data_IF_106766548457
#
_entry.id   IF_106766548457
#
_cell.length_a   1.000
_cell.length_b   1.000
_cell.length_c   1.000
_cell.angle_alpha   90.00
_cell.angle_beta   90.00
_cell.angle_gamma   90.00
#
_symmetry.space_group_name_H-M   'P 1'
#
loop_
_entity.id
_entity.type
_entity.pdbx_description
1 polymer ?
#
# COMPACT_ATOMS: atom_id res chain seq x y z
N UNK A 1 4.66 -29.81 17.72
CA UNK A 1 5.91 -29.01 18.35
C UNK A 1 7.28 -28.69 17.73
N UNK A 2 7.68 -27.62 17.13
CA UNK A 2 9.05 -27.27 16.59
C UNK A 2 9.77 -26.44 17.23
N UNK A 3 11.16 -26.97 17.82
CA UNK A 3 11.75 -26.15 18.46
C UNK A 3 12.66 -24.82 17.82
N UNK A 4 12.48 -25.17 16.09
CA UNK A 4 13.22 -23.50 15.60
C UNK A 4 12.66 -23.70 14.17
N UNK A 5 12.49 -22.02 13.58
CA UNK A 5 11.83 -21.82 12.48
C UNK A 5 12.54 -21.24 11.86
N UNK A 6 13.17 -21.56 9.95
CA UNK A 6 14.12 -20.87 9.60
C UNK A 6 13.08 -20.40 8.75
N UNK A 7 13.48 -18.89 8.27
CA UNK A 7 12.21 -18.00 7.50
C UNK A 7 12.43 -16.40 6.89
N UNK A 8 12.36 -15.72 6.21
CA UNK A 8 12.44 -14.98 5.99
C UNK A 8 12.08 -14.01 6.99
N UNK A 9 12.74 -12.87 7.25
CA UNK A 9 12.32 -12.10 8.51
C UNK A 9 11.27 -11.37 8.48
N UNK A 10 10.57 -11.53 7.02
CA UNK A 10 9.23 -10.69 7.12
C UNK A 10 7.60 -11.45 7.77
N UNK A 11 8.30 -12.50 8.10
CA UNK A 11 7.43 -13.28 8.97
C UNK A 11 7.31 -13.12 10.36
N UNK A 12 8.14 -12.12 11.04
CA UNK A 12 8.37 -11.92 12.45
C UNK A 12 8.09 -10.44 12.07
N UNK A 13 8.94 -9.60 11.30
CA UNK A 13 8.10 -7.89 11.42
C UNK A 13 7.74 -7.44 10.85
N UNK A 14 6.85 -7.82 9.50
CA UNK A 14 6.21 -7.33 8.42
C UNK A 14 4.54 -7.57 9.09
N UNK A 15 4.06 -6.17 9.38
CA UNK A 15 2.58 -6.23 9.89
C UNK A 15 1.89 -7.14 8.92
N UNK A 16 1.46 -7.30 8.10
CA UNK A 16 0.57 -8.10 7.12
C UNK A 16 0.84 -9.29 7.18
N UNK A 17 1.84 -9.70 7.11
CA UNK A 17 2.14 -10.91 6.57
C UNK A 17 2.83 -11.99 7.87
N UNK A 18 3.33 -10.97 9.41
CA UNK A 18 3.98 -11.94 10.06
C UNK A 18 3.45 -13.44 10.58
N UNK A 19 4.19 -14.03 10.97
CA UNK A 19 3.39 -15.32 11.70
C UNK A 19 2.11 -15.54 12.84
N UNK A 20 0.93 -15.07 12.85
CA UNK A 20 0.21 -14.59 13.70
C UNK A 20 0.16 -15.61 14.96
N UNK A 21 0.28 -17.00 14.42
CA UNK A 21 0.26 -17.79 15.84
C UNK A 21 1.14 -17.82 16.78
N UNK A 22 2.30 -16.74 16.51
CA UNK A 22 3.62 -16.54 17.47
C UNK A 22 3.12 -15.10 17.93
N UNK A 23 2.86 -13.92 17.14
CA UNK A 23 3.40 -12.74 17.09
C UNK A 23 1.76 -12.07 16.92
N UNK A 24 0.82 -12.59 17.35
CA UNK A 24 -0.17 -11.56 17.14
C UNK A 24 -0.52 -11.05 19.13
N UNK A 25 -1.61 -10.39 18.79
CA UNK A 25 -1.89 -9.46 19.96
C UNK A 25 -2.29 -10.51 21.00
N UNK A 26 -2.04 -10.38 22.45
CA UNK A 26 -1.96 -11.07 23.35
C UNK A 26 -1.18 -12.31 23.55
N UNK A 27 -0.27 -12.90 22.42
CA UNK A 27 1.01 -14.05 22.73
C UNK A 27 1.76 -13.54 22.91
N UNK A 28 2.20 -14.00 24.11
CA UNK A 28 3.53 -13.77 24.38
C UNK A 28 4.48 -15.39 24.71
N UNK A 29 6.12 -15.33 24.16
CA UNK A 29 6.75 -16.69 24.32
C UNK A 29 7.97 -15.71 24.53
N UNK A 30 8.94 -17.14 25.26
CA UNK A 30 10.18 -16.66 25.08
C UNK A 30 11.05 -17.10 23.94
N UNK A 31 11.35 -16.07 23.22
CA UNK A 31 11.56 -16.71 21.44
C UNK A 31 12.99 -15.83 21.42
N UNK A 32 14.14 -16.89 20.93
CA UNK A 32 15.22 -15.97 20.18
C UNK A 32 15.62 -15.72 18.99
N UNK A 33 16.13 -14.81 18.45
CA UNK A 33 15.99 -14.37 17.10
C UNK A 33 17.42 -14.21 16.44
N UNK A 34 18.00 -15.13 15.88
CA UNK A 34 18.92 -15.25 14.98
C UNK A 34 18.46 -14.48 13.50
N UNK A 35 19.03 -13.61 13.25
CA UNK A 35 19.23 -12.56 11.74
C UNK A 35 20.20 -12.66 11.22
N UNK A 36 20.29 -13.46 10.33
CA UNK A 36 21.88 -12.60 9.20
C UNK A 36 21.18 -11.94 8.85
N UNK A 37 22.34 -11.26 8.05
CA UNK A 37 22.28 -9.92 7.58
C UNK A 37 21.53 -8.70 8.18
N UNK A 38 21.75 -8.39 9.42
CA UNK A 38 20.98 -7.58 10.23
C UNK A 38 21.00 -6.18 9.75
N UNK A 39 22.33 -5.85 9.22
CA UNK A 39 22.53 -4.44 9.03
C UNK A 39 21.12 -4.09 7.79
N UNK A 40 20.56 -4.82 7.52
CA UNK A 40 19.50 -4.63 6.15
C UNK A 40 18.14 -4.24 7.05
N UNK A 41 18.10 -4.37 8.25
CA UNK A 41 16.99 -4.66 8.93
C UNK A 41 15.99 -3.33 8.84
N UNK A 42 16.43 -2.46 9.46
CA UNK A 42 16.31 -1.00 9.52
C UNK A 42 15.69 -0.56 7.97
N UNK A 43 16.14 -1.06 6.76
CA UNK A 43 15.76 0.02 5.76
C UNK A 43 14.53 -1.03 5.17
N UNK A 44 14.72 -2.50 5.64
CA UNK A 44 13.69 -3.08 5.31
C UNK A 44 12.15 -3.14 5.91
N UNK A 45 12.27 -2.74 7.18
CA UNK A 45 11.56 -2.58 8.14
C UNK A 45 10.89 -1.22 7.74
N UNK A 46 11.52 -0.39 7.12
CA UNK A 46 11.00 1.15 6.79
C UNK A 46 10.00 0.33 5.58
N UNK A 47 10.33 0.31 4.74
CA UNK A 47 9.66 -0.74 3.93
C UNK A 47 8.43 -1.30 4.11
N UNK A 48 8.46 -2.35 5.05
CA UNK A 48 7.51 -3.27 5.39
C UNK A 48 6.21 -2.03 5.99
N UNK A 49 6.76 -1.29 6.65
CA UNK A 49 5.98 0.06 7.13
C UNK A 49 5.58 1.02 6.25
N UNK A 50 5.70 0.94 5.05
CA UNK A 50 5.51 2.14 3.90
C UNK A 50 4.83 1.16 3.04
N UNK A 51 3.73 2.53 2.37
CA UNK A 51 3.16 1.66 1.11
C UNK A 51 3.25 3.32 0.37
N UNK A 52 3.38 2.98 -1.26
CA UNK A 52 2.74 3.61 -2.11
C UNK A 52 1.96 3.61 -2.97
N UNK A 53 1.13 4.76 -3.69
CA UNK A 53 0.39 4.45 -4.85
C UNK A 53 0.95 5.11 -6.24
N UNK A 54 1.29 5.27 -7.45
CA UNK A 54 1.34 5.82 -8.99
C UNK A 54 0.21 5.84 -9.48
N UNK A 55 0.36 7.33 -9.53
CA UNK A 55 -1.88 7.99 -10.32
C UNK A 55 -1.03 7.46 -12.14
N UNK A 56 -0.34 6.84 -12.74
CA UNK A 56 -0.57 5.99 -13.77
C UNK A 56 -0.67 4.58 -13.74
N UNK A 57 -0.99 4.02 -12.38
CA UNK A 57 -1.38 2.59 -12.23
C UNK A 57 -3.17 3.10 -12.07
N UNK A 58 -3.73 3.71 -11.65
CA UNK A 58 -4.81 4.94 -11.76
C UNK A 58 -5.84 4.66 -12.99
N UNK A 59 -4.72 5.22 -14.13
CA UNK A 59 -5.19 5.38 -15.37
C UNK A 59 -5.27 3.93 -16.08
N UNK A 60 -3.94 3.20 -15.78
CA UNK A 60 -4.10 1.64 -16.19
C UNK A 60 -5.14 0.92 -16.01
N UNK A 61 -5.98 0.92 -15.17
CA UNK A 61 -6.70 -0.09 -14.41
C UNK A 61 -8.12 1.00 -14.92
N UNK A 62 -7.96 1.62 -14.65
CA UNK A 62 -9.43 2.56 -15.45
C UNK A 62 -9.65 1.86 -16.60
N UNK A 63 -8.45 1.96 -17.58
CA UNK A 63 -8.55 1.42 -19.14
C UNK A 63 -9.25 -0.16 -18.71
N UNK A 64 -9.00 -0.75 -18.36
CA UNK A 64 -9.24 -2.25 -17.89
C UNK A 64 -10.64 -2.74 -17.43
N UNK A 65 -11.11 -1.80 -16.41
CA UNK A 65 -12.48 -1.75 -15.96
C UNK A 65 -13.59 -1.11 -16.79
N UNK A 66 -13.11 -0.05 -17.60
CA UNK A 66 -14.21 0.58 -18.40
C UNK A 66 -15.25 -0.41 -19.00
N UNK A 67 -14.74 -0.93 -19.79
CA UNK A 67 -15.99 -1.98 -20.09
C UNK A 67 -17.05 -2.78 -19.00
N UNK A 68 -16.41 -2.81 -17.86
CA UNK A 68 -17.04 -3.70 -16.95
C UNK A 68 -18.01 -2.91 -16.12
N UNK A 69 -17.20 -1.93 -15.19
CA UNK A 69 -18.17 -0.91 -14.27
C UNK A 69 -17.86 0.48 -14.35
N UNK A 70 -18.72 1.62 -14.70
CA UNK A 70 -18.71 2.78 -15.52
C UNK A 70 -18.70 3.16 -13.58
N UNK A 71 -19.24 2.94 -12.93
CA UNK A 71 -19.40 3.30 -11.46
C UNK A 71 -17.50 3.67 -10.79
N UNK A 72 -16.82 2.29 -11.12
CA UNK A 72 -15.48 2.42 -10.79
C UNK A 72 -14.69 3.68 -11.45
N UNK A 73 -14.84 3.55 -13.03
CA UNK A 73 -14.54 4.70 -13.71
C UNK A 73 -14.22 6.01 -12.88
N UNK A 74 -15.18 5.93 -12.78
CA UNK A 74 -15.84 7.12 -11.84
C UNK A 74 -15.24 7.62 -11.24
N UNK A 75 -15.26 6.99 -9.88
CA UNK A 75 -14.17 6.92 -8.67
C UNK A 75 -12.68 7.10 -9.07
N UNK A 76 -12.16 5.91 -10.01
CA UNK A 76 -10.39 6.37 -10.64
C UNK A 76 -10.33 7.63 -10.88
N UNK A 77 -11.21 8.34 -11.58
CA UNK A 77 -11.07 9.45 -12.65
C UNK A 77 -11.55 10.71 -11.27
N UNK A 78 -11.68 10.34 -10.01
CA UNK A 78 -12.06 11.38 -9.04
C UNK A 78 -10.62 11.57 -8.31
N UNK A 79 -9.87 9.72 -8.09
CA UNK A 79 -8.46 9.50 -7.11
C UNK A 79 -7.36 10.37 -7.96
N UNK A 80 -7.78 10.11 -9.42
CA UNK A 80 -7.05 10.48 -10.05
C UNK A 80 -6.51 11.94 -10.62
N UNK A 81 -7.35 12.93 -10.31
CA UNK A 81 -7.78 14.52 -10.26
C UNK A 81 -7.42 14.81 -9.13
N UNK A 82 -7.22 14.04 -7.79
CA UNK A 82 -6.63 14.77 -7.09
C UNK A 82 -5.06 14.43 -6.97
N UNK A 83 -4.24 13.18 -7.53
CA UNK A 83 -3.28 12.79 -7.84
C UNK A 83 -2.42 13.97 -8.50
N UNK A 84 -3.24 14.34 -9.21
CA UNK A 84 -2.90 15.06 -10.67
C UNK A 84 -2.96 16.62 -9.86
N UNK A 85 -4.06 17.13 -9.21
CA UNK A 85 -3.57 18.41 -8.09
C UNK A 85 -2.40 18.52 -7.50
N UNK A 86 -2.50 17.15 -6.45
CA UNK A 86 -1.23 17.07 -6.55
C UNK A 86 0.37 16.97 -6.76
N UNK A 87 0.35 16.24 -8.40
CA UNK A 87 1.20 16.41 -9.29
C UNK A 87 1.76 18.20 -9.84
N UNK A 88 0.50 19.21 -9.47
CA UNK A 88 0.97 20.43 -10.14
C UNK A 88 1.55 20.93 -9.14
N UNK A 89 1.79 21.06 -7.81
CA UNK A 89 2.24 21.57 -7.16
C UNK A 89 3.60 21.23 -6.20
N UNK A 90 3.85 19.66 -6.91
CA UNK A 90 5.22 19.05 -7.09
C UNK A 90 6.08 19.37 -8.33
N UNK A 91 7.27 20.04 -7.42
CA UNK A 91 8.07 20.25 -8.72
C UNK A 91 8.77 19.10 -8.92
N UNK A 92 9.82 18.40 -7.92
CA UNK A 92 10.39 17.11 -7.63
C UNK A 92 10.09 16.33 -6.57
N UNK A 93 10.06 16.93 -5.11
CA UNK A 93 9.15 16.49 -4.27
C UNK A 93 7.99 17.50 -3.38
N UNK A 94 7.16 16.42 -2.96
CA UNK A 94 6.26 18.00 -1.69
C UNK A 94 5.91 17.12 -0.73
N UNK A 95 6.13 17.34 0.64
CA UNK A 95 5.56 16.97 2.17
C UNK A 95 4.13 17.18 1.94
N UNK A 96 3.32 16.28 2.32
CA UNK A 96 1.91 16.65 2.63
C UNK A 96 1.93 16.78 3.58
N UNK A 97 0.74 17.11 4.34
CA UNK A 97 0.54 17.52 6.22
C UNK A 97 -1.02 16.86 5.97
N UNK A 98 -2.04 16.47 5.12
CA UNK A 98 -3.17 16.01 4.99
C UNK A 98 -3.48 15.91 3.66
N UNK A 99 -3.89 14.10 3.71
CA UNK A 99 -4.78 13.38 1.98
C UNK A 99 -6.12 12.77 2.88
N UNK A 100 -6.53 12.88 3.54
CA UNK A 100 -7.92 12.36 4.54
C UNK A 100 -8.88 12.83 3.33
N UNK A 101 -9.06 13.76 2.23
CA UNK A 101 -9.98 13.56 1.31
C UNK A 101 -9.89 12.86 0.09
N UNK A 102 -8.17 12.57 -0.51
CA UNK A 102 -7.62 11.12 -1.17
C UNK A 102 -8.33 10.61 -0.59
N UNK A 103 -7.87 9.64 0.65
CA UNK A 103 -8.07 8.61 1.37
C UNK A 103 -9.38 8.23 1.57
N UNK A 104 -10.49 9.00 1.72
CA UNK A 104 -12.08 8.75 1.58
C UNK A 104 -12.49 8.39 0.26
N UNK A 105 -11.36 9.18 -0.93
CA UNK A 105 -11.76 8.55 -2.33
C UNK A 105 -11.24 6.64 -2.50
N UNK A 106 -10.16 6.83 -2.10
CA UNK A 106 -9.39 5.36 -1.84
C UNK A 106 -10.04 4.46 -1.00
N UNK A 107 -10.89 4.83 -0.28
CA UNK A 107 -11.64 3.86 0.51
C UNK A 107 -13.15 3.48 0.42
N UNK A 108 -13.22 4.14 -0.54
CA UNK A 108 -14.92 4.09 -1.46
C UNK A 108 -14.22 3.03 -2.27
N UNK A 109 -13.34 3.69 -3.05
CA UNK A 109 -12.88 2.62 -4.55
C UNK A 109 -12.44 1.22 -4.02
N UNK A 110 -11.74 1.47 -2.94
CA UNK A 110 -11.35 -0.20 -2.14
C UNK A 110 -12.46 -1.13 -2.20
N UNK A 111 -13.38 -0.38 -1.40
CA UNK A 111 -14.64 -1.36 -0.78
C UNK A 111 -15.48 -1.83 -2.45
N UNK A 112 -15.45 -0.84 -3.19
CA UNK A 112 -16.13 -1.15 -4.98
C UNK A 112 -15.15 -2.31 -5.64
N UNK A 113 -14.39 -1.78 -5.54
CA UNK A 113 -13.18 -3.10 -6.51
C UNK A 113 -13.16 -4.14 -5.90
N UNK A 114 -13.78 -4.37 -4.04
CA UNK A 114 -13.31 -5.53 -3.31
C UNK A 114 -14.71 -6.71 -4.14
N UNK A 115 -15.87 -6.15 -4.36
CA UNK A 115 -17.30 -6.28 -4.66
C UNK A 115 -17.35 -6.84 -5.94
N UNK A 116 -16.53 -5.93 -7.01
CA UNK A 116 -15.90 -6.75 -8.45
C UNK A 116 -15.24 -7.81 -8.38
N UNK A 117 -14.23 -8.30 -7.53
CA UNK A 117 -13.23 -9.02 -7.74
C UNK A 117 -14.06 -10.57 -6.89
N UNK A 118 -15.05 -9.88 -5.82
CA UNK A 118 -16.06 -11.17 -5.10
C UNK A 118 -17.02 -11.45 -6.20
N UNK A 119 -17.34 -10.54 -7.49
CA UNK A 119 -18.51 -11.04 -8.09
C UNK A 119 -18.23 -11.60 -9.32
N UNK A 120 -16.60 -11.42 -9.84
CA UNK A 120 -16.21 -11.84 -10.68
C UNK A 120 -15.04 -12.97 -11.02
N UNK A 121 -15.38 -14.21 -11.27
CA UNK A 121 -13.87 -15.05 -11.21
C UNK A 121 -12.84 -14.46 -11.81
N UNK A 122 -13.10 -14.67 -13.35
CA UNK A 122 -11.83 -14.44 -14.15
C UNK A 122 -12.43 -13.73 -15.35
N UNK A 123 -11.62 -12.62 -15.41
CA UNK A 123 -11.66 -11.52 -16.31
C UNK A 123 -9.78 -11.09 -17.38
N UNK A 124 -9.95 -10.45 -18.29
CA UNK A 124 -8.51 -10.21 -18.71
C UNK A 124 -8.12 -9.39 -17.90
N UNK A 125 -6.40 -9.32 -17.37
CA UNK A 125 -5.66 -8.56 -17.21
C UNK A 125 -6.09 -8.28 -15.28
N UNK A 126 -7.17 -9.52 -14.66
CA UNK A 126 -7.11 -9.56 -13.17
C UNK A 126 -6.33 -9.15 -12.27
N UNK A 127 -5.01 -10.82 -12.74
CA UNK A 127 -4.14 -10.12 -12.12
C UNK A 127 -3.65 -8.63 -11.82
N UNK A 128 -3.20 -7.38 -12.74
CA UNK A 128 -2.91 -6.31 -12.63
C UNK A 128 -3.69 -5.83 -11.90
N UNK A 129 -5.64 -5.59 -11.76
CA UNK A 129 -6.52 -5.42 -10.82
C UNK A 129 -6.09 -5.65 -9.56
N UNK A 130 -5.87 -6.89 -9.33
CA UNK A 130 -5.33 -7.48 -7.61
C UNK A 130 -4.33 -6.82 -7.19
N UNK A 131 -3.44 -6.85 -8.01
CA UNK A 131 -1.66 -5.81 -7.71
C UNK A 131 -2.53 -4.76 -7.11
N UNK A 132 -3.16 -3.74 -8.00
CA UNK A 132 -3.63 -2.26 -7.90
C UNK A 132 -4.58 -2.56 -6.27
N UNK A 133 -5.26 -3.79 -6.33
CA UNK A 133 -6.38 -3.75 -5.04
C UNK A 133 -5.58 -3.96 -3.97
N UNK A 134 -4.26 -4.98 -3.96
CA UNK A 134 -3.72 -4.50 -2.65
C UNK A 134 -2.66 -3.62 -2.70
N UNK A 135 -2.18 -3.51 -3.52
CA UNK A 135 -1.50 -1.76 -3.54
C UNK A 135 -2.53 -0.70 -2.20
N UNK A 136 -4.14 -0.48 -2.93
CA UNK A 136 -4.66 0.31 -2.11
C UNK A 136 -4.81 -0.15 -0.65
N UNK A 137 -5.12 -1.32 -0.47
CA UNK A 137 -5.09 -2.34 0.66
C UNK A 137 -4.34 -1.63 1.54
N UNK A 138 -3.24 -1.72 1.04
CA UNK A 138 -1.61 -1.43 1.57
C UNK A 138 -1.54 -0.07 2.40
N UNK A 139 -1.77 0.81 1.79
CA UNK A 139 -1.82 2.26 1.49
C UNK A 139 -3.28 2.59 2.89
N UNK A 140 -4.30 2.03 2.77
CA UNK A 140 -5.11 2.04 3.81
C UNK A 140 -4.55 1.46 5.14
N UNK A 141 -4.07 0.21 5.05
CA UNK A 141 -3.23 -0.41 6.51
C UNK A 141 -2.46 0.79 7.12
N UNK A 142 -1.60 1.27 6.06
CA UNK A 142 -0.47 2.19 6.62
C UNK A 142 -1.22 3.52 7.16
N UNK A 143 -2.33 3.93 6.52
CA UNK A 143 -2.90 5.53 6.81
C UNK A 143 -3.75 4.78 8.08
N UNK A 144 -3.91 4.04 8.40
CA UNK A 144 -4.27 4.06 9.93
C UNK A 144 -3.53 3.78 10.85
N UNK A 145 -2.52 3.36 10.33
CA UNK A 145 -0.99 3.41 11.60
C UNK A 145 -0.48 5.35 11.61
N UNK A 146 -0.38 5.89 11.05
CA UNK A 146 0.01 6.91 10.94
C UNK A 146 0.41 8.10 11.75
N UNK A 147 1.25 8.06 12.41
CA UNK A 147 2.04 8.82 13.58
C UNK A 147 2.73 9.83 13.63
N UNK A 148 3.58 10.04 14.40
CA UNK A 148 4.85 11.03 14.12
C UNK A 148 6.18 10.50 13.29
N UNK A 149 6.17 9.03 13.43
CA UNK A 149 7.52 8.32 12.62
C UNK A 149 7.02 8.57 11.61
N UNK A 150 6.25 9.18 10.49
CA UNK A 150 5.54 9.03 9.04
C UNK A 150 5.37 10.22 8.51
N UNK A 151 6.26 10.16 7.20
CA UNK A 151 6.36 11.41 6.25
C UNK A 151 5.29 10.89 5.30
N UNK A 152 4.45 12.03 4.53
CA UNK A 152 3.21 11.73 3.39
C UNK A 152 4.11 12.43 2.55
N UNK A 153 4.44 12.05 1.36
CA UNK A 153 4.95 13.02 0.68
C UNK A 153 4.58 12.04 -1.00
N UNK A 154 4.69 13.13 -2.03
CA UNK A 154 4.67 13.34 -3.48
C UNK A 154 5.86 13.28 -4.48
N UNK A 155 5.90 12.75 -5.17
CA UNK A 155 7.73 12.21 -6.13
C UNK A 155 7.60 12.06 -6.94
N UNK A 156 7.89 13.16 -8.12
CA UNK A 156 8.23 12.72 -9.18
C UNK A 156 9.01 11.98 -9.77
N UNK A 157 9.15 10.90 -10.36
CA UNK A 157 10.38 9.77 -10.56
C UNK A 157 10.73 10.18 -11.72
N UNK A 158 12.06 9.76 -11.81
CA UNK A 158 12.91 10.02 -13.12
C UNK A 158 12.29 9.23 -14.11
N UNK A 159 11.78 8.14 -14.18
CA UNK A 159 11.00 7.51 -15.40
C UNK A 159 9.57 8.33 -15.57
N UNK A 160 9.25 9.18 -14.99
CA UNK A 160 8.24 10.62 -15.08
C UNK A 160 7.02 9.67 -14.60
N UNK A 161 6.69 8.72 -13.84
CA UNK A 161 5.99 8.72 -12.64
C UNK A 161 5.47 9.66 -11.67
N UNK A 162 4.53 9.59 -11.31
CA UNK A 162 3.92 10.21 -10.45
C UNK A 162 3.63 9.20 -8.55
N UNK A 163 4.19 9.56 -7.59
CA UNK A 163 3.89 8.39 -6.35
C UNK A 163 3.20 9.43 -5.73
N UNK A 164 2.29 8.94 -4.58
CA UNK A 164 1.97 9.22 -3.67
C UNK A 164 2.92 8.17 -2.19
N UNK A 165 3.38 8.32 -1.18
CA UNK A 165 3.99 7.84 -0.45
C UNK A 165 3.79 7.88 1.16
N UNK A 166 3.32 7.30 2.00
CA UNK A 166 3.11 6.86 3.38
C UNK A 166 4.73 6.58 3.82
N UNK A 167 5.51 7.00 4.32
CA UNK A 167 6.73 6.69 4.27
C UNK A 167 7.16 6.84 6.22
N UNK A 168 7.42 5.60 6.79
CA UNK A 168 7.49 5.43 7.63
C UNK A 168 9.05 5.64 7.73
N UNK A 169 9.78 6.64 8.76
CA UNK A 169 10.92 7.05 9.18
C UNK A 169 11.64 6.39 9.83
N UNK A 170 11.21 5.49 10.73
CA UNK A 170 11.39 4.92 12.18
C UNK A 170 10.63 4.06 12.57
N UNK A 171 10.53 2.68 12.04
CA UNK A 171 10.25 1.63 12.15
C UNK A 171 9.89 0.97 13.56
#
# INVERSE_FOLDING_TARGET
WVDSIICDYNYVFDPNIHLKRYFSEGISGDYLFLTDEAHNLVPRAREMYSAAVYKEDFLLIKKILKPMNQKLVRMMDRCNKELLEMKRECESYLILEDIRFFMTGIMTLFGEMEKLLEASEEFQDRDLVLDFYFSLRDLINIYDRLDDNYRIYTELLPDGRFMLRLFCVNP
#
